data_IF_848130413155
#
_entry.id   IF_848130413155
#
_cell.length_a   1.000
_cell.length_b   1.000
_cell.length_c   1.000
_cell.angle_alpha   90.00
_cell.angle_beta   90.00
_cell.angle_gamma   90.00
#
_symmetry.space_group_name_H-M   'P 1'
#
loop_
_entity.id
_entity.type
_entity.pdbx_description
1 polymer ?
#
# COMPACT_ATOMS: atom_id res chain seq x y z
N UNK A 1 11.48 24.55 17.14
CA UNK A 1 12.53 24.39 16.39
C UNK A 1 12.23 23.82 15.63
N UNK A 2 12.71 21.95 16.20
CA UNK A 2 13.21 21.26 15.42
C UNK A 2 12.19 19.91 15.04
N UNK A 3 10.82 20.24 15.10
CA UNK A 3 9.71 19.36 14.43
C UNK A 3 9.45 19.96 13.03
N UNK A 4 9.41 21.29 12.88
CA UNK A 4 9.34 21.81 12.23
C UNK A 4 10.46 21.28 10.68
N UNK A 5 11.50 21.19 10.75
CA UNK A 5 12.48 20.76 10.22
C UNK A 5 12.67 19.17 9.22
N UNK A 6 11.89 18.23 10.31
CA UNK A 6 11.75 17.29 9.86
C UNK A 6 10.05 16.55 9.62
N UNK A 7 9.35 17.42 9.54
CA UNK A 7 7.97 16.86 8.49
C UNK A 7 8.04 17.16 7.25
N UNK A 8 8.73 18.40 7.13
CA UNK A 8 9.33 18.92 5.53
C UNK A 8 10.11 18.03 4.96
N UNK A 9 11.09 17.35 5.48
CA UNK A 9 12.15 16.41 4.94
C UNK A 9 11.31 15.28 4.31
N UNK A 10 11.01 14.58 5.64
CA UNK A 10 10.21 13.26 5.50
C UNK A 10 9.15 13.84 4.12
N UNK A 11 8.27 14.63 4.18
CA UNK A 11 7.09 14.83 3.29
C UNK A 11 7.87 14.75 1.56
N UNK A 12 8.94 15.61 1.80
CA UNK A 12 10.01 15.94 0.43
C UNK A 12 10.11 14.23 0.01
N UNK A 13 10.78 13.72 1.08
CA UNK A 13 11.42 12.21 0.77
C UNK A 13 10.71 11.69 0.16
N UNK A 14 9.49 11.29 0.60
CA UNK A 14 8.30 10.65 0.06
C UNK A 14 7.81 10.68 -0.94
N UNK A 15 7.45 12.23 -1.62
CA UNK A 15 7.19 12.49 -2.61
C UNK A 15 8.49 12.66 -3.81
N UNK A 16 9.65 12.77 -3.47
CA UNK A 16 10.66 13.08 -4.48
C UNK A 16 12.08 11.91 -4.96
N UNK A 17 11.65 11.06 -4.10
CA UNK A 17 12.54 10.08 -3.81
C UNK A 17 12.42 8.81 -4.98
N UNK A 18 13.71 8.52 -5.62
CA UNK A 18 13.66 7.92 -7.13
C UNK A 18 13.43 6.30 -6.35
N UNK A 19 13.05 5.92 -5.11
CA UNK A 19 13.27 4.22 -4.44
C UNK A 19 11.84 4.36 -3.84
N UNK A 20 11.58 3.08 -3.42
CA UNK A 20 10.33 3.26 -2.26
C UNK A 20 10.80 3.70 -1.01
N UNK A 21 10.14 3.93 -0.19
CA UNK A 21 10.25 4.90 1.05
C UNK A 21 9.63 4.13 2.07
N UNK A 22 10.54 3.44 3.26
CA UNK A 22 9.42 3.25 4.24
C UNK A 22 9.74 4.55 5.39
N UNK A 23 8.45 4.79 5.62
CA UNK A 23 8.05 6.33 6.85
C UNK A 23 7.48 5.48 8.15
N UNK A 24 8.85 5.33 8.97
CA UNK A 24 8.05 5.04 10.55
C UNK A 24 7.99 6.64 11.29
N UNK A 25 6.37 6.92 11.30
CA UNK A 25 5.72 7.53 12.59
C UNK A 25 6.61 7.26 13.49
N UNK A 26 6.42 6.23 14.20
CA UNK A 26 7.15 6.28 15.93
C UNK A 26 8.21 5.03 15.86
N UNK A 27 9.69 5.82 15.36
CA UNK A 27 10.41 4.60 15.26
C UNK A 27 10.79 3.98 16.59
N UNK A 28 11.62 3.07 16.62
CA UNK A 28 11.73 2.15 18.13
C UNK A 28 12.94 1.97 17.74
N UNK A 29 14.13 2.25 19.18
CA UNK A 29 15.35 1.64 19.26
C UNK A 29 15.65 -0.10 18.93
N UNK A 30 14.67 -0.63 19.07
CA UNK A 30 14.74 -1.82 19.02
C UNK A 30 13.35 -2.20 17.78
N UNK A 31 13.45 -2.37 16.78
CA UNK A 31 12.58 -2.71 15.12
C UNK A 31 11.56 -3.72 16.13
N UNK A 32 10.41 -3.40 15.60
CA UNK A 32 9.48 -4.79 15.89
C UNK A 32 8.84 -5.47 14.90
N UNK A 33 9.01 -6.78 14.35
CA UNK A 33 8.66 -7.08 12.63
C UNK A 33 7.06 -6.85 12.44
N UNK A 34 6.88 -6.71 11.15
CA UNK A 34 5.83 -6.28 10.95
C UNK A 34 4.73 -7.32 10.69
N UNK A 35 3.68 -7.91 11.41
CA UNK A 35 3.25 -9.03 11.93
C UNK A 35 1.80 -8.85 11.14
N UNK A 36 0.76 -7.59 10.96
CA UNK A 36 -0.31 -7.42 10.34
C UNK A 36 0.16 -6.61 8.99
N UNK A 37 0.88 -7.04 7.95
CA UNK A 37 1.10 -5.50 6.78
C UNK A 37 -0.48 -5.85 6.34
N UNK A 38 -0.76 -4.36 5.76
CA UNK A 38 -2.19 -4.28 4.37
C UNK A 38 -1.38 -3.31 3.58
N UNK A 39 -1.64 -3.93 1.99
CA UNK A 39 -1.74 -3.32 0.75
C UNK A 39 -3.03 -2.92 0.48
N UNK A 40 -2.71 -1.53 -0.30
CA UNK A 40 -3.93 -0.70 -0.93
C UNK A 40 -3.83 -0.78 -2.51
N UNK A 41 -5.02 -1.93 -2.86
CA UNK A 41 -4.60 -2.11 -4.26
C UNK A 41 -5.35 -1.19 -5.27
N UNK A 42 -5.05 -0.44 -5.60
CA UNK A 42 -5.34 0.59 -6.80
C UNK A 42 -5.41 0.10 -8.74
N UNK A 43 -6.14 -0.60 -8.73
CA UNK A 43 -6.31 -1.34 -9.88
C UNK A 43 -5.60 -2.73 -10.17
N UNK A 44 -6.12 -3.65 -9.93
CA UNK A 44 -5.72 -5.01 -9.65
C UNK A 44 -4.25 -5.36 -10.38
N UNK A 45 -4.12 -5.48 -11.39
CA UNK A 45 -2.39 -5.54 -12.19
C UNK A 45 -1.86 -4.46 -12.20
N UNK A 46 -2.13 -2.99 -12.09
CA UNK A 46 -1.10 -2.23 -11.58
C UNK A 46 -0.26 -2.37 -10.52
N UNK A 47 -1.14 -2.82 -8.96
CA UNK A 47 -0.29 -3.39 -7.77
C UNK A 47 0.16 -4.59 -8.02
N UNK A 48 0.16 -5.68 -8.87
CA UNK A 48 0.76 -7.02 -8.82
C UNK A 48 2.20 -6.83 -8.33
N UNK A 49 2.81 -5.88 -8.77
CA UNK A 49 4.06 -5.75 -8.16
C UNK A 49 4.68 -5.14 -6.48
N UNK A 50 3.28 -4.87 -6.13
CA UNK A 50 3.31 -4.18 -5.00
C UNK A 50 2.90 -5.34 -3.84
N UNK A 51 2.17 -5.88 -4.50
CA UNK A 51 1.58 -7.40 -3.63
C UNK A 51 2.26 -8.73 -3.62
N UNK A 52 3.33 -8.59 -4.56
CA UNK A 52 4.33 -9.69 -4.96
C UNK A 52 5.49 -8.98 -3.72
N UNK A 53 5.95 -7.31 -3.70
CA UNK A 53 6.39 -7.27 -2.33
C UNK A 53 5.80 -7.70 -0.83
N UNK A 54 4.71 -7.29 -0.87
CA UNK A 54 4.24 -7.47 0.43
C UNK A 54 3.84 -9.05 0.97
N UNK A 55 4.02 -9.80 0.06
CA UNK A 55 3.96 -10.72 0.19
C UNK A 55 5.24 -11.38 0.60
N UNK A 56 6.65 -11.13 -0.33
CA UNK A 56 7.74 -11.33 0.14
C UNK A 56 7.94 -10.59 1.50
N UNK A 57 7.28 -9.95 2.04
CA UNK A 57 7.84 -8.78 3.46
C UNK A 57 7.00 -9.69 4.15
N UNK A 58 5.55 -10.20 4.00
CA UNK A 58 5.04 -11.04 4.91
C UNK A 58 5.64 -12.34 5.48
N UNK A 59 5.87 -12.99 4.10
CA UNK A 59 6.34 -14.40 4.44
C UNK A 59 7.92 -14.20 5.65
N UNK A 60 9.00 -13.00 5.24
CA UNK A 60 10.13 -12.71 6.24
C UNK A 60 9.68 -12.19 7.31
N UNK A 61 8.68 -11.63 7.58
CA UNK A 61 8.20 -10.83 8.77
C UNK A 61 7.08 -11.91 9.72
N UNK A 62 6.95 -13.40 9.36
CA UNK A 62 6.17 -14.16 9.87
C UNK A 62 5.02 -13.75 10.24
N UNK A 63 4.70 -12.89 9.61
CA UNK A 63 3.38 -12.60 9.18
C UNK A 63 1.91 -12.85 9.99
N UNK A 64 0.97 -12.58 10.13
CA UNK A 64 0.01 -13.13 10.47
C UNK A 64 -0.97 -13.20 9.63
N UNK A 65 -1.40 -12.43 8.71
CA UNK A 65 -2.05 -11.98 7.98
C UNK A 65 -1.76 -10.56 6.81
N UNK A 66 -2.09 -10.78 5.84
CA UNK A 66 -1.59 -9.77 4.47
C UNK A 66 -2.84 -9.33 4.54
N UNK A 67 -3.74 -7.71 4.33
CA UNK A 67 -4.95 -7.44 4.08
C UNK A 67 -4.51 -6.99 2.56
N UNK A 68 -4.85 -7.44 1.72
CA UNK A 68 -5.46 -6.47 0.28
C UNK A 68 -6.90 -5.73 0.47
N UNK A 69 -6.55 -4.67 0.25
CA UNK A 69 -7.36 -3.82 0.22
C UNK A 69 -8.03 -2.67 -0.93
N UNK A 70 -9.17 -3.03 -1.36
CA UNK A 70 -9.69 -2.13 -2.73
C UNK A 70 -10.48 -1.19 -1.77
N UNK A 71 -10.13 0.53 -2.36
CA UNK A 71 -11.43 1.27 -2.21
C UNK A 71 -12.14 1.70 -3.73
N UNK A 72 -13.24 1.86 -3.15
CA UNK A 72 -14.53 1.72 -4.51
C UNK A 72 -14.87 2.66 -4.19
N UNK A 73 -15.54 3.93 -5.50
CA UNK A 73 -16.05 4.97 -5.00
C UNK A 73 -18.01 4.65 -4.73
N UNK A 74 -18.34 5.30 -3.65
CA UNK A 74 -20.27 5.19 -3.99
C UNK A 74 -20.53 6.98 -4.50
N UNK A 75 -20.04 7.81 -4.63
CA UNK A 75 -20.28 9.11 -4.77
C UNK A 75 -21.00 9.24 -5.57
N UNK A 76 -21.01 8.52 -6.60
CA UNK A 76 -22.14 8.71 -7.67
C UNK A 76 -23.27 8.15 -7.76
N UNK A 77 -23.35 7.08 -6.53
CA UNK A 77 -24.77 6.37 -6.07
C UNK A 77 -25.32 7.43 -4.97
N UNK A 78 -24.93 8.67 -4.20
CA UNK A 78 -25.05 9.31 -3.96
C UNK A 78 -26.20 10.12 -4.44
N UNK A 79 -26.18 10.82 -4.97
CA UNK A 79 -27.18 11.54 -6.74
C UNK A 79 -28.52 11.10 -6.85
N UNK A 80 -28.64 9.30 -6.93
CA UNK A 80 -29.87 8.57 -7.55
C UNK A 80 -30.11 8.11 -6.35
N UNK A 81 -29.76 8.42 -4.75
CA UNK A 81 -30.63 7.99 -3.35
C UNK A 81 -31.46 8.87 -3.30
N UNK A 82 -31.31 10.24 -3.33
CA UNK A 82 -32.03 10.91 -3.92
C UNK A 82 -33.48 10.69 -4.75
N UNK A 83 -33.15 9.72 -5.55
CA UNK A 83 -34.91 9.47 -6.21
C UNK A 83 -35.17 8.23 -5.58
N UNK A 84 -34.37 7.32 -5.44
CA UNK A 84 -34.84 5.77 -4.75
C UNK A 84 -33.75 5.00 -3.88
N UNK A 85 -34.02 5.35 -2.86
CA UNK A 85 -33.02 4.55 -1.79
C UNK A 85 -32.52 3.27 -2.24
N UNK A 86 -33.96 2.42 -2.38
CA UNK A 86 -33.71 1.29 -2.75
C UNK A 86 -33.01 0.64 -3.93
N UNK A 87 -33.40 1.22 -5.07
CA UNK A 87 -32.36 1.27 -6.42
C UNK A 87 -30.67 1.45 -5.78
N UNK A 88 -30.42 2.51 -5.32
CA UNK A 88 -29.27 3.02 -5.19
C UNK A 88 -28.32 2.06 -3.91
N UNK A 89 -29.04 1.64 -3.23
CA UNK A 89 -28.75 0.06 -2.41
C UNK A 89 -28.22 -1.49 -2.93
N UNK A 90 -29.38 -0.69 -4.03
CA UNK A 90 -28.86 -2.54 -4.88
C UNK A 90 -27.29 -2.22 -6.18
N UNK A 91 -27.23 -1.20 -6.11
CA UNK A 91 -26.42 -0.37 -6.88
C UNK A 91 -24.52 -0.61 -6.25
N UNK A 92 -25.21 -0.51 -5.23
CA UNK A 92 -23.93 -0.11 -4.14
C UNK A 92 -23.59 -1.69 -3.76
N UNK A 93 -24.28 -2.85 -3.70
CA UNK A 93 -23.68 -4.15 -3.06
C UNK A 93 -23.50 -4.46 -4.45
N UNK A 94 -23.89 -4.57 -5.70
CA UNK A 94 -24.23 -5.08 -7.14
C UNK A 94 -22.33 -4.76 -7.26
N UNK A 95 -21.82 -3.56 -7.12
CA UNK A 95 -20.40 -2.70 -7.46
C UNK A 95 -19.49 -3.21 -6.17
N UNK A 96 -19.87 -3.57 -5.38
CA UNK A 96 -19.17 -3.95 -3.81
C UNK A 96 -19.02 -5.88 -4.13
N UNK A 97 -19.81 -6.56 -4.72
CA UNK A 97 -20.04 -8.12 -4.87
C UNK A 97 -19.14 -7.89 -6.22
N UNK A 98 -18.97 -6.82 -7.47
CA UNK A 98 -17.92 -7.00 -8.59
C UNK A 98 -16.50 -6.62 -7.77
N UNK A 99 -16.22 -6.06 -7.14
CA UNK A 99 -14.87 -5.48 -6.90
C UNK A 99 -14.41 -6.42 -5.84
N UNK A 100 -15.37 -7.62 -4.94
CA UNK A 100 -14.74 -8.85 -4.13
C UNK A 100 -14.75 -9.82 -5.06
N UNK A 101 -15.08 -9.84 -5.98
CA UNK A 101 -14.85 -11.45 -7.08
C UNK A 101 -13.97 -11.12 -7.91
N UNK A 102 -13.65 -9.96 -8.40
CA UNK A 102 -12.57 -9.43 -9.46
C UNK A 102 -10.96 -9.33 -8.20
N UNK A 103 -11.18 -8.94 -7.09
CA UNK A 103 -10.26 -9.42 -5.94
C UNK A 103 -9.84 -10.71 -5.62
N UNK A 104 -11.10 -11.39 -5.47
CA UNK A 104 -11.00 -12.89 -5.06
C UNK A 104 -10.21 -13.44 -5.92
N UNK A 105 -10.61 -13.42 -7.05
CA UNK A 105 -9.70 -14.33 -8.97
C UNK A 105 -8.42 -13.68 -8.99
N UNK A 106 -8.27 -12.48 -8.55
CA UNK A 106 -6.91 -12.07 -8.63
C UNK A 106 -5.79 -12.50 -7.64
N UNK A 107 -6.36 -12.61 -6.58
CA UNK A 107 -5.81 -13.17 -5.56
C UNK A 107 -5.43 -14.64 -5.24
N UNK A 108 -5.98 -15.33 -6.24
CA UNK A 108 -6.32 -16.81 -6.41
C UNK A 108 -5.66 -17.49 -7.16
N UNK A 109 -5.17 -16.55 -8.30
CA UNK A 109 -4.19 -16.60 -9.25
C UNK A 109 -2.69 -16.24 -8.66
N UNK A 110 -2.58 -15.47 -7.91
CA UNK A 110 -0.77 -15.75 -7.13
C UNK A 110 -0.45 -16.31 -6.37
N UNK A 111 1.05 -17.01 -6.57
CA UNK A 111 1.75 -17.49 -5.71
C UNK A 111 1.71 -16.85 -4.55
N UNK A 112 0.98 -17.24 -3.47
CA UNK A 112 1.06 -16.31 -1.93
C UNK A 112 2.17 -16.80 -1.17
N UNK A 113 2.81 -18.09 -1.53
CA UNK A 113 3.87 -18.62 -1.01
C UNK A 113 3.67 -19.27 0.81
N UNK A 114 2.37 -19.74 0.92
CA UNK A 114 1.88 -19.79 2.33
C UNK A 114 1.54 -18.77 3.29
N UNK A 115 1.41 -17.32 2.77
CA UNK A 115 0.49 -16.20 3.24
C UNK A 115 -1.11 -16.18 3.39
N UNK A 116 -1.41 -15.90 4.42
CA UNK A 116 -2.62 -15.80 4.23
C UNK A 116 -3.22 -14.30 4.26
N UNK A 117 -3.57 -14.22 2.86
CA UNK A 117 -4.48 -12.96 2.01
C UNK A 117 -6.01 -12.91 2.52
N UNK A 118 -5.65 -11.91 3.25
CA UNK A 118 -7.45 -11.31 3.79
C UNK A 118 -7.93 -10.46 2.62
N UNK A 119 -9.11 -10.39 2.02
CA UNK A 119 -9.75 -9.54 0.95
C UNK A 119 -10.53 -8.46 1.31
N UNK A 120 -10.41 -7.35 1.18
CA UNK A 120 -11.23 -6.15 1.71
C UNK A 120 -11.56 -5.15 0.91
N UNK A 121 -13.25 -4.88 0.22
CA UNK A 121 -13.70 -3.96 -0.29
C UNK A 121 -14.20 -2.72 0.20
N UNK A 122 -13.60 -1.64 0.28
CA UNK A 122 -14.56 -0.92 1.42
C UNK A 122 -14.89 0.47 0.31
N UNK A 123 -16.02 0.67 1.00
CA UNK A 123 -16.41 2.35 -0.02
C UNK A 123 -16.02 3.32 0.83
N UNK A 124 -15.87 4.46 0.04
CA UNK A 124 -15.21 5.62 0.35
C UNK A 124 -14.49 6.24 -0.60
N UNK A 125 -14.07 7.55 -0.63
CA UNK A 125 -12.90 8.16 -1.05
C UNK A 125 -11.56 7.71 -1.38
N UNK A 126 -11.31 7.09 -2.28
CA UNK A 126 -9.66 6.63 -2.71
C UNK A 126 -8.68 6.98 -1.55
N UNK A 127 -7.47 6.79 -1.56
CA UNK A 127 -7.06 7.18 -0.03
C UNK A 127 -6.96 7.56 1.51
N UNK A 128 -8.40 7.38 1.30
CA UNK A 128 -9.01 7.69 3.10
C UNK A 128 -9.48 6.51 3.68
N UNK A 129 -9.99 5.60 2.92
CA UNK A 129 -10.91 4.59 3.67
C UNK A 129 -10.16 3.40 3.66
N UNK A 130 -8.72 3.44 2.80
CA UNK A 130 -8.00 2.30 3.20
C UNK A 130 -6.81 2.47 4.56
N UNK A 131 -6.40 4.24 4.69
CA UNK A 131 -6.21 4.48 5.86
C UNK A 131 -7.10 4.21 7.29
N UNK A 132 -8.43 4.65 7.25
CA UNK A 132 -9.42 4.06 7.96
C UNK A 132 -9.20 2.39 8.43
N UNK A 133 -9.33 2.08 7.40
CA UNK A 133 -9.15 0.47 7.38
C UNK A 133 -7.87 -0.19 7.81
N UNK A 134 -7.12 0.40 7.89
CA UNK A 134 -5.71 0.29 8.64
C UNK A 134 -5.76 0.41 10.03
N UNK A 135 -6.63 1.64 9.89
CA UNK A 135 -6.47 2.24 12.02
C UNK A 135 -7.31 1.20 12.99
N UNK A 136 -8.85 0.78 12.21
CA UNK A 136 -9.65 0.08 12.81
C UNK A 136 -9.40 -1.61 12.91
N UNK A 137 -8.52 -1.35 12.22
CA UNK A 137 -8.04 -3.23 12.58
C UNK A 137 -6.46 -3.41 13.33
N UNK A 138 -5.99 -2.02 13.41
CA UNK A 138 -4.89 -2.13 14.04
C UNK A 138 -3.73 -2.84 13.41
N UNK A 139 -3.60 -2.50 11.51
CA UNK A 139 -2.49 -2.75 10.92
C UNK A 139 -1.18 -2.44 11.04
N UNK A 140 -0.19 -2.79 11.21
CA UNK A 140 1.51 -2.48 11.67
C UNK A 140 2.00 -1.94 11.04
N UNK A 141 1.58 -2.10 9.17
CA UNK A 141 2.20 -1.70 8.11
C UNK A 141 1.34 -1.39 6.83
N UNK A 142 1.24 0.04 6.44
CA UNK A 142 0.70 -0.01 5.39
C UNK A 142 1.75 0.18 3.92
N UNK A 143 1.28 -0.65 3.01
CA UNK A 143 2.35 -0.67 2.10
C UNK A 143 1.40 0.32 0.53
N UNK A 144 1.82 1.13 -0.04
CA UNK A 144 1.14 2.16 -1.01
C UNK A 144 2.14 2.31 -2.01
N UNK A 145 1.31 2.12 -3.57
CA UNK A 145 1.78 2.11 -4.76
C UNK A 145 2.22 4.00 -4.84
N UNK A 146 3.71 4.51 -5.03
CA UNK A 146 3.72 6.20 -5.29
C UNK A 146 2.58 6.44 -6.23
N UNK A 147 1.54 8.06 -6.17
CA UNK A 147 1.46 8.37 -7.04
C UNK A 147 1.94 8.72 -8.27
N UNK A 148 1.35 8.01 -9.59
CA UNK A 148 2.39 8.18 -10.93
C UNK A 148 2.47 9.94 -11.73
N UNK A 149 1.56 10.68 -10.54
CA UNK A 149 1.70 12.19 -10.73
C UNK A 149 1.78 13.12 -9.62
N UNK A 150 2.22 14.34 -9.86
CA UNK A 150 3.11 14.78 -8.63
C UNK A 150 1.88 15.42 -7.73
N UNK A 151 0.61 15.31 -7.75
CA UNK A 151 -0.62 15.12 -7.09
C UNK A 151 -1.58 14.10 -6.81
N UNK A 152 -1.65 13.32 -5.41
CA UNK A 152 -1.63 12.21 -4.96
C UNK A 152 -2.09 11.72 -3.43
N UNK A 153 -2.41 10.48 -3.29
CA UNK A 153 -2.22 10.24 -1.62
C UNK A 153 -1.43 10.88 -0.95
N UNK A 154 -0.02 11.33 -1.29
CA UNK A 154 0.96 12.16 -0.77
C UNK A 154 0.55 13.99 -0.09
N UNK A 155 -0.91 14.32 -0.80
CA UNK A 155 -1.93 15.64 -0.62
C UNK A 155 -2.45 15.55 0.37
N UNK A 156 -3.16 14.07 0.81
CA UNK A 156 -4.02 13.01 1.66
C UNK A 156 -3.30 13.51 3.20
N UNK A 157 -1.98 12.55 2.87
CA UNK A 157 -1.51 12.30 3.82
C UNK A 157 -0.23 13.06 4.86
N UNK A 158 -0.44 14.39 3.81
CA UNK A 158 0.50 15.70 4.07
C UNK A 158 -0.32 16.65 3.82
N UNK A 159 -1.63 17.40 3.51
CA UNK A 159 -1.98 18.30 3.75
C UNK A 159 -1.01 19.74 3.64
N UNK A 160 -1.32 20.60 3.01
CA UNK A 160 -0.07 21.17 2.60
C UNK A 160 0.53 22.14 3.84
N UNK A 161 -0.36 22.28 5.07
CA UNK A 161 0.06 23.48 6.23
C UNK A 161 0.11 22.40 7.35
N UNK A 162 0.26 21.34 7.77
CA UNK A 162 0.38 20.42 9.16
C UNK A 162 1.83 19.19 9.19
N UNK A 163 2.61 19.73 9.61
CA UNK A 163 3.25 18.77 10.37
C UNK A 163 3.22 17.63 10.96
N UNK A 164 1.43 17.59 11.47
CA UNK A 164 0.94 16.77 12.57
C UNK A 164 0.95 15.35 11.47
N UNK A 165 0.57 15.93 10.01
CA UNK A 165 0.32 14.57 9.88
C UNK A 165 0.85 13.10 9.60
N UNK A 166 2.05 13.74 9.54
CA UNK A 166 2.94 11.85 9.69
C UNK A 166 2.90 11.24 11.21
N UNK A 167 2.94 12.07 11.97
CA UNK A 167 2.39 11.43 13.81
C UNK A 167 1.18 10.83 13.65
N UNK A 168 0.05 11.27 12.57
CA UNK A 168 -1.32 10.92 12.58
C UNK A 168 -1.69 9.37 11.97
N UNK A 169 -0.31 9.13 11.08
CA UNK A 169 -0.40 7.89 10.59
C UNK A 169 -0.58 6.57 11.47
N UNK A 170 -1.90 6.05 11.25
CA UNK A 170 -2.18 4.52 11.84
C UNK A 170 -1.09 4.07 12.04
N UNK A 171 -0.37 3.57 11.36
CA UNK A 171 0.96 2.72 10.83
C UNK A 171 1.83 3.43 9.94
N UNK A 172 3.23 2.86 9.88
CA UNK A 172 4.37 3.04 9.34
C UNK A 172 3.91 2.58 8.13
N UNK A 173 4.03 3.67 6.84
CA UNK A 173 4.16 3.53 5.14
C UNK A 173 5.08 3.38 4.37
N UNK A 174 5.04 2.38 3.85
CA UNK A 174 5.76 2.14 2.73
C UNK A 174 5.27 2.70 1.42
N UNK A 175 6.00 3.71 0.75
CA UNK A 175 5.52 4.40 -0.46
C UNK A 175 6.49 3.64 -1.43
N UNK A 176 5.83 2.34 -2.60
CA UNK A 176 6.59 1.64 -3.14
C UNK A 176 6.90 2.49 -4.71
N UNK A 177 7.86 2.61 -4.95
CA UNK A 177 8.35 3.58 -6.50
C UNK A 177 8.78 1.97 -6.90
N UNK A 178 8.14 0.96 -8.32
CA UNK A 178 8.71 0.20 -9.22
C UNK A 178 10.27 0.92 -9.54
N UNK A 179 10.80 0.41 -10.05
CA UNK A 179 12.58 0.51 -10.61
C UNK A 179 12.05 1.15 -11.77
N UNK A 180 12.84 2.33 -11.58
CA UNK A 180 12.72 2.63 -13.56
C UNK A 180 13.77 1.97 -14.07
N UNK A 181 12.85 2.00 -15.74
CA UNK A 181 13.68 0.85 -16.23
C UNK A 181 14.83 1.41 -16.86
N UNK A 182 15.73 1.06 -16.17
CA UNK A 182 17.13 1.03 -16.24
C UNK A 182 17.63 -0.26 -16.45
N UNK A 183 18.19 -0.13 -17.88
CA UNK A 183 18.85 -1.81 -18.54
C UNK A 183 19.11 -2.69 -17.62
N UNK A 184 18.83 -3.87 -17.69
CA UNK A 184 18.97 -4.88 -16.74
C UNK A 184 20.83 -4.64 -17.19
N UNK A 185 21.88 -4.63 -16.28
CA UNK A 185 23.23 -5.06 -16.71
C UNK A 185 23.25 -6.00 -16.04
N UNK A 186 22.95 -6.76 -17.26
CA UNK A 186 23.17 -8.46 -17.44
C UNK A 186 24.69 -8.59 -16.75
N UNK A 187 24.63 -9.37 -15.06
CA UNK A 187 25.90 -9.66 -15.04
C UNK A 187 26.20 -10.78 -15.41
N UNK A 188 27.20 -11.23 -16.43
CA UNK A 188 27.73 -12.23 -17.00
C UNK A 188 28.06 -13.16 -16.06
N UNK A 189 27.88 -14.48 -16.29
CA UNK A 189 28.04 -14.91 -15.22
C UNK A 189 29.95 -15.70 -15.82
N UNK A 190 30.18 -16.40 -14.23
CA UNK A 190 31.98 -17.00 -14.91
C UNK A 190 33.14 -15.89 -15.00
N UNK A 191 33.73 -15.64 -13.51
CA UNK A 191 35.11 -16.29 -13.68
C UNK A 191 35.43 -16.68 -12.35
N UNK A 192 35.30 -18.32 -12.77
CA UNK A 192 36.24 -19.45 -11.83
C UNK A 192 37.38 -18.74 -11.33
N UNK A 193 37.68 -18.62 -10.02
CA UNK A 193 38.60 -18.65 -9.23
C UNK A 193 39.59 -20.00 -9.42
N UNK A 194 40.94 -19.73 -9.64
CA UNK A 194 41.85 -21.02 -10.06
C UNK A 194 41.85 -21.64 -8.72
N UNK A 195 41.55 -22.86 -8.58
CA UNK A 195 42.13 -23.59 -7.25
C UNK A 195 43.82 -23.89 -7.70
N UNK A 196 44.51 -23.25 -6.34
CA UNK A 196 45.52 -23.53 -6.08
C UNK A 196 46.45 -24.42 -4.68
N UNK A 197 46.12 -25.57 -4.61
CA UNK A 197 46.51 -26.29 -3.73
C UNK A 197 48.15 -25.94 -4.28
N UNK A 198 49.19 -25.83 -3.11
CA UNK A 198 50.64 -26.14 -3.14
C UNK A 198 51.20 -25.16 -1.90
#
# INVERSE_FOLDING_TARGET
GLAWYRGSVARRVARTAPCSVLLLAHPRVEPAPFVRPQINVQGLERSRPLIALGLALARREHAQDLHAVVEYETHGLHLAATADEGAAEADRQALQHQEELALAGFVAALDTGGVVVRRFCVPGRRGFAALEHARDHGRDLLLWRAPTRRAGLMDKLFPHDTELALRDLACPLLIYRPPRGGRSRTVAPGVSAPDGKG
#
